data_IF_463409710936
#
_entry.id   IF_463409710936
#
_cell.length_a   1.000
_cell.length_b   1.000
_cell.length_c   1.000
_cell.angle_alpha   90.00
_cell.angle_beta   90.00
_cell.angle_gamma   90.00
#
_symmetry.space_group_name_H-M   'P 1'
#
loop_
_entity.id
_entity.type
_entity.pdbx_description
1 polymer ?
#
# COMPACT_ATOMS: atom_id res chain seq x y z
N UNK A 1 -40.57 0.96 8.54
CA UNK A 1 -39.03 0.28 9.23
C UNK A 1 -38.62 1.27 9.83
N UNK A 2 -38.25 1.75 11.18
CA UNK A 2 -37.16 2.86 12.09
C UNK A 2 -36.06 2.79 11.45
N UNK A 3 -35.48 4.17 10.70
CA UNK A 3 -34.03 4.26 10.52
C UNK A 3 -33.33 5.20 11.32
N UNK A 4 -31.71 5.15 11.49
CA UNK A 4 -31.02 5.90 11.94
C UNK A 4 -30.00 6.45 11.09
N UNK A 5 -29.28 7.39 11.66
CA UNK A 5 -27.98 8.35 10.71
C UNK A 5 -27.32 6.98 11.11
N UNK A 6 -25.90 7.03 10.17
CA UNK A 6 -25.26 5.94 10.34
C UNK A 6 -24.11 7.04 11.12
N UNK A 7 -23.75 5.80 12.00
CA UNK A 7 -22.21 6.03 12.86
C UNK A 7 -21.39 6.61 12.34
N UNK A 8 -21.11 6.56 10.60
CA UNK A 8 -19.81 6.34 10.06
C UNK A 8 -20.38 7.52 8.80
N UNK A 9 -21.23 8.03 8.90
CA UNK A 9 -20.97 9.61 8.49
C UNK A 9 -20.27 10.51 8.86
N UNK A 10 -19.45 11.55 8.02
CA UNK A 10 -18.71 12.13 8.25
C UNK A 10 -19.37 13.79 7.46
N UNK A 11 -19.30 15.15 8.14
CA UNK A 11 -19.87 15.93 7.90
C UNK A 11 -19.02 17.13 7.47
N UNK A 12 -19.24 17.68 6.55
CA UNK A 12 -18.59 18.56 5.73
C UNK A 12 -19.03 19.91 4.94
N UNK A 13 -18.88 20.78 5.24
CA UNK A 13 -19.31 22.36 4.57
C UNK A 13 -19.13 22.07 2.66
N UNK A 14 -20.05 22.34 2.07
CA UNK A 14 -20.22 22.18 0.76
C UNK A 14 -20.11 23.82 0.31
N UNK A 15 -20.83 24.45 0.81
CA UNK A 15 -21.09 25.80 0.54
C UNK A 15 -21.87 26.33 1.13
N UNK A 16 -21.94 27.42 1.16
CA UNK A 16 -23.40 28.52 2.52
C UNK A 16 -24.27 27.69 3.16
N UNK A 17 -24.77 27.12 2.08
CA UNK A 17 -26.12 26.90 2.54
C UNK A 17 -26.49 24.61 1.95
N UNK A 18 -25.34 24.27 2.16
CA UNK A 18 -25.01 22.90 1.58
C UNK A 18 -24.30 22.10 2.41
N UNK A 19 -24.67 21.25 3.15
CA UNK A 19 -24.20 20.12 4.41
C UNK A 19 -23.86 18.56 3.17
N UNK A 20 -22.55 18.20 3.28
CA UNK A 20 -22.06 17.14 2.64
C UNK A 20 -21.96 15.93 3.35
N UNK A 21 -22.10 14.64 3.42
CA UNK A 21 -22.11 13.60 4.06
C UNK A 21 -21.26 12.77 3.16
N UNK A 22 -20.08 12.31 3.75
CA UNK A 22 -19.22 11.09 3.26
C UNK A 22 -19.38 10.02 4.43
N UNK A 23 -19.92 9.12 3.87
CA UNK A 23 -20.27 8.05 4.68
C UNK A 23 -18.67 6.70 4.60
N UNK A 24 -17.88 6.74 5.60
CA UNK A 24 -17.12 6.21 5.82
C UNK A 24 -16.93 4.65 5.26
N UNK A 25 -18.00 4.18 5.62
CA UNK A 25 -18.39 2.41 5.56
C UNK A 25 -18.72 2.26 3.98
N UNK A 26 -19.20 2.85 3.40
CA UNK A 26 -19.86 3.09 2.48
C UNK A 26 -19.22 3.43 1.02
N UNK A 27 -18.44 4.25 1.67
CA UNK A 27 -17.89 5.19 0.35
C UNK A 27 -18.57 6.09 -0.25
N UNK A 28 -20.08 6.14 -0.04
CA UNK A 28 -21.02 7.31 -0.27
C UNK A 28 -20.83 8.88 -0.50
N UNK A 29 -21.00 9.60 -0.92
CA UNK A 29 -20.65 11.01 -0.55
C UNK A 29 -22.39 11.71 -1.27
N UNK A 30 -22.85 12.28 -0.57
CA UNK A 30 -24.44 13.73 -0.73
C UNK A 30 -24.14 14.38 0.19
N UNK A 31 -24.54 15.25 -1.12
CA UNK A 31 -24.90 16.62 -0.33
C UNK A 31 -26.01 17.07 -0.47
N UNK A 32 -26.72 18.13 0.58
CA UNK A 32 -27.62 18.27 1.47
C UNK A 32 -28.09 19.38 1.62
N UNK A 33 -29.06 20.25 1.29
CA UNK A 33 -29.77 21.58 1.77
C UNK A 33 -29.63 21.14 3.60
N UNK A 34 -29.34 22.39 4.72
CA UNK A 34 -29.68 21.39 5.96
C UNK A 34 -31.30 21.12 6.22
N UNK A 35 -32.39 21.80 5.42
CA UNK A 35 -33.72 21.07 5.69
C UNK A 35 -33.62 20.09 5.19
N UNK A 36 -33.55 19.30 4.42
CA UNK A 36 -33.28 17.91 3.25
C UNK A 36 -32.65 17.21 4.81
N UNK A 37 -31.60 17.55 5.76
CA UNK A 37 -31.07 16.85 6.45
C UNK A 37 -31.67 17.08 7.72
N UNK A 38 -32.27 17.91 7.66
CA UNK A 38 -34.09 17.73 8.97
C UNK A 38 -34.60 16.83 9.03
N UNK A 39 -34.90 17.16 7.63
CA UNK A 39 -35.74 15.84 7.24
C UNK A 39 -35.68 14.50 7.26
N UNK A 40 -34.17 14.37 6.63
CA UNK A 40 -33.59 12.86 7.27
C UNK A 40 -33.56 12.19 8.43
N UNK A 41 -33.36 12.97 9.23
CA UNK A 41 -33.28 13.25 11.04
C UNK A 41 -34.24 12.41 11.65
N UNK A 42 -35.82 13.02 10.66
CA UNK A 42 -37.15 13.27 11.14
C UNK A 42 -37.61 11.94 10.35
N UNK A 43 -36.75 11.02 9.79
CA UNK A 43 -37.52 9.93 8.70
C UNK A 43 -38.67 10.28 7.98
N UNK A 44 -38.44 11.50 7.26
CA UNK A 44 -39.49 12.18 6.17
C UNK A 44 -38.92 11.66 4.53
N UNK A 45 -40.07 11.89 3.92
CA UNK A 45 -39.64 12.65 2.53
C UNK A 45 -38.73 11.19 1.65
N UNK A 46 -38.14 10.54 0.69
CA UNK A 46 -37.46 9.79 0.32
C UNK A 46 -36.73 8.95 0.45
N UNK A 47 -36.79 8.05 2.04
CA UNK A 47 -35.54 7.41 2.20
C UNK A 47 -34.92 6.41 1.59
N UNK A 48 -35.11 5.63 0.42
CA UNK A 48 -34.69 4.55 -0.39
C UNK A 48 -33.20 5.11 -0.37
N UNK A 49 -32.75 6.21 -1.35
CA UNK A 49 -31.67 6.17 -1.69
C UNK A 49 -30.51 6.39 -0.60
N UNK A 50 -31.10 7.11 0.25
CA UNK A 50 -30.28 7.23 1.81
C UNK A 50 -29.38 5.57 2.23
N UNK A 51 -30.71 4.86 2.16
CA UNK A 51 -30.87 3.47 2.77
C UNK A 51 -29.74 2.49 1.75
N UNK A 52 -29.88 2.76 0.55
CA UNK A 52 -28.96 2.19 -0.57
C UNK A 52 -27.29 2.62 -0.46
N UNK A 53 -27.39 3.89 0.22
CA UNK A 53 -25.77 4.67 -0.15
C UNK A 53 -25.40 4.58 1.36
N UNK A 54 -26.27 3.75 2.54
CA UNK A 54 -25.92 4.02 4.07
C UNK A 54 -25.15 5.14 4.65
N UNK A 55 -26.09 5.97 4.37
CA UNK A 55 -26.63 7.30 5.15
C UNK A 55 -27.03 7.10 6.00
N UNK A 56 -28.11 6.46 6.04
CA UNK A 56 -29.22 5.90 6.88
C UNK A 56 -29.11 4.36 7.17
N UNK A 57 -29.41 3.57 8.18
CA UNK A 57 -29.52 2.25 8.55
C UNK A 57 -30.58 2.10 9.02
N UNK A 58 -31.09 0.64 9.33
CA UNK A 58 -32.26 0.11 10.13
C UNK A 58 -31.64 0.68 11.82
N UNK A 59 -32.44 1.07 12.64
CA UNK A 59 -32.29 1.10 13.60
C UNK A 59 -31.49 0.29 14.53
N UNK A 60 -32.05 -0.82 14.64
CA UNK A 60 -31.27 -1.81 15.00
C UNK A 60 -30.20 -2.73 14.18
N UNK A 61 -29.66 -2.17 13.24
CA UNK A 61 -28.42 -2.50 13.18
C UNK A 61 -27.20 -1.80 13.44
N UNK A 62 -26.42 -2.85 14.30
CA UNK A 62 -24.76 -2.54 15.01
C UNK A 62 -23.87 -2.89 13.63
N UNK A 63 -23.78 -1.36 13.31
CA UNK A 63 -22.48 -1.59 11.97
C UNK A 63 -21.13 -1.72 12.73
N UNK A 64 -20.59 -1.60 14.32
CA UNK A 64 -19.83 -1.81 14.21
C UNK A 64 -19.39 -3.40 14.60
N UNK A 65 -20.43 -4.27 15.01
CA UNK A 65 -20.88 -5.55 14.49
C UNK A 65 -20.12 -5.94 13.19
N UNK A 66 -20.93 -5.46 12.20
CA UNK A 66 -20.84 -5.67 10.96
C UNK A 66 -19.72 -5.49 10.33
N UNK A 67 -18.68 -4.55 10.72
CA UNK A 67 -17.28 -4.17 10.98
C UNK A 67 -16.50 -5.23 10.91
N UNK A 68 -16.86 -5.61 12.32
CA UNK A 68 -15.96 -6.83 13.25
C UNK A 68 -15.82 -7.97 12.04
N UNK A 69 -17.29 -8.29 11.87
CA UNK A 69 -17.12 -9.71 10.97
C UNK A 69 -16.99 -9.69 9.55
N UNK A 70 -16.89 -8.64 8.93
CA UNK A 70 -15.79 -8.39 7.69
C UNK A 70 -14.44 -8.34 8.19
N UNK A 71 -14.09 -7.83 9.29
CA UNK A 71 -12.82 -8.40 9.53
C UNK A 71 -12.42 -9.53 9.80
N UNK A 72 -13.05 -10.16 10.49
CA UNK A 72 -12.70 -11.62 10.54
C UNK A 72 -12.57 -12.33 9.57
N UNK A 73 -13.84 -12.19 8.52
CA UNK A 73 -14.10 -13.03 7.48
C UNK A 73 -12.80 -12.84 6.76
N UNK A 74 -12.33 -11.23 6.08
CA UNK A 74 -11.21 -11.19 5.58
C UNK A 74 -9.97 -11.45 6.60
N UNK A 75 -9.37 -11.81 7.77
CA UNK A 75 -7.90 -12.29 8.39
C UNK A 75 -8.45 -13.46 7.77
N UNK A 76 -9.45 -14.48 7.90
CA UNK A 76 -9.62 -15.92 7.33
C UNK A 76 -9.32 -16.54 6.46
N UNK A 77 -10.47 -15.60 5.44
CA UNK A 77 -10.49 -16.35 3.86
C UNK A 77 -9.61 -15.64 3.13
N UNK A 78 -8.55 -15.38 3.30
CA UNK A 78 -7.36 -15.17 2.71
C UNK A 78 -7.09 -15.97 1.38
N UNK A 79 -7.48 -15.62 -0.15
CA UNK A 79 -8.14 -16.57 -0.89
C UNK A 79 -6.49 -16.23 -1.70
N UNK A 80 -5.51 -15.78 -1.52
CA UNK A 80 -4.82 -15.32 -2.30
C UNK A 80 -3.52 -14.74 -1.19
N UNK A 81 -2.83 -15.88 -0.61
CA UNK A 81 -2.07 -15.73 0.51
C UNK A 81 -0.70 -14.99 -0.24
N UNK A 82 0.01 -14.01 0.68
CA UNK A 82 1.14 -13.75 0.04
C UNK A 82 2.49 -14.35 0.94
N UNK A 83 3.89 -14.41 0.43
CA UNK A 83 4.59 -14.86 0.57
C UNK A 83 5.78 -13.73 0.38
N UNK A 84 6.28 -13.23 1.24
CA UNK A 84 7.35 -12.08 1.07
C UNK A 84 8.84 -12.80 1.80
N UNK A 85 9.46 -13.17 0.50
CA UNK A 85 10.66 -13.82 0.73
C UNK A 85 11.94 -13.18 0.59
N UNK A 86 12.63 -13.65 1.70
CA UNK A 86 13.98 -12.72 1.66
C UNK A 86 15.16 -13.61 1.31
N UNK A 87 15.19 -13.54 -0.28
CA UNK A 87 16.35 -14.01 -0.86
C UNK A 87 17.77 -13.94 -0.32
N UNK A 88 17.78 -12.75 0.62
CA UNK A 88 19.01 -12.34 1.35
C UNK A 88 18.79 -11.44 1.58
N UNK A 89 19.53 -11.27 2.95
CA UNK A 89 19.70 -9.86 3.77
C UNK A 89 21.00 -8.67 3.35
N UNK A 90 21.85 -9.55 2.55
CA UNK A 90 23.36 -8.60 1.49
C UNK A 90 22.11 -7.41 0.41
N UNK A 91 23.01 -6.25 0.28
CA UNK A 91 22.15 -5.46 -0.44
C UNK A 91 23.88 -4.96 -0.77
N UNK A 92 23.57 -4.80 -2.78
CA UNK A 92 24.63 -3.71 -3.43
C UNK A 92 24.48 -1.80 -3.16
N UNK A 93 23.37 -1.52 -2.02
CA UNK A 93 23.55 -0.53 -1.56
C UNK A 93 23.51 -0.58 -0.40
N UNK A 94 23.53 1.29 0.27
CA UNK A 94 23.94 1.36 2.08
C UNK A 94 22.78 2.67 2.31
N UNK A 95 21.65 2.40 1.82
CA UNK A 95 20.97 3.76 2.13
C UNK A 95 20.19 3.90 3.24
N UNK A 96 20.77 5.39 3.56
CA UNK A 96 20.75 6.30 4.93
C UNK A 96 19.24 5.46 5.72
N UNK A 97 18.94 5.35 4.87
CA UNK A 97 16.64 5.23 5.91
C UNK A 97 16.85 3.44 6.22
N UNK A 98 18.31 3.02 5.58
CA UNK A 98 17.80 1.22 5.40
C UNK A 98 17.19 0.65 6.88
N UNK A 99 16.27 0.00 7.09
CA UNK A 99 15.51 -0.11 8.31
C UNK A 99 16.63 -2.01 8.83
N UNK A 100 17.10 -2.46 7.47
CA UNK A 100 17.76 -3.80 7.16
C UNK A 100 19.40 -3.45 7.42
N UNK A 101 19.66 -2.17 7.16
CA UNK A 101 21.41 -2.27 7.75
C UNK A 101 21.90 -3.04 8.47
N UNK A 102 21.12 -3.03 9.73
CA UNK A 102 21.76 -3.56 11.25
C UNK A 102 21.69 -5.38 11.03
N UNK A 103 21.03 -5.86 9.97
CA UNK A 103 20.69 -7.15 9.58
C UNK A 103 22.04 -7.78 9.94
N UNK A 104 22.59 -9.34 10.03
CA UNK A 104 23.66 -10.08 9.80
C UNK A 104 23.33 -10.64 8.19
N UNK A 105 24.52 -10.23 7.34
CA UNK A 105 24.43 -10.43 6.09
C UNK A 105 24.23 -11.74 5.88
N UNK A 106 23.65 -12.59 5.28
CA UNK A 106 22.94 -14.13 5.04
C UNK A 106 22.65 -13.91 3.45
N UNK A 107 22.55 -15.57 2.75
CA UNK A 107 22.32 -15.86 1.76
C UNK A 107 20.78 -17.44 2.09
N UNK A 108 20.08 -16.95 1.07
CA UNK A 108 19.06 -18.02 1.39
C UNK A 108 20.12 -19.02 0.83
N UNK A 109 19.98 -20.60 1.32
CA UNK A 109 20.46 -21.61 0.33
C UNK A 109 19.83 -22.78 -0.08
N UNK A 110 20.32 -23.12 -1.28
CA UNK A 110 19.48 -24.26 -1.84
C UNK A 110 18.67 -24.71 -1.18
N UNK A 111 19.01 -25.64 -0.09
CA UNK A 111 18.27 -26.70 0.87
C UNK A 111 17.03 -25.83 1.66
N UNK A 112 17.42 -24.37 2.01
CA UNK A 112 16.59 -23.71 2.47
C UNK A 112 15.08 -23.20 1.87
N UNK A 113 15.89 -23.35 0.62
CA UNK A 113 15.03 -22.76 -0.37
C UNK A 113 13.76 -23.64 -0.88
N UNK A 114 14.33 -25.28 -0.99
CA UNK A 114 13.47 -26.47 -0.88
C UNK A 114 12.45 -26.51 -0.17
N UNK A 115 13.30 -26.04 1.08
CA UNK A 115 11.89 -26.00 2.40
C UNK A 115 10.63 -25.13 2.52
N UNK A 116 11.60 -24.41 1.86
CA UNK A 116 10.13 -22.66 1.57
C UNK A 116 9.01 -23.17 0.80
N UNK A 117 9.53 -24.12 -0.77
CA UNK A 117 8.23 -24.25 -1.43
C UNK A 117 7.89 -25.48 -0.56
N UNK A 118 8.54 -26.88 0.50
CA UNK A 118 7.73 -27.73 0.84
C UNK A 118 6.67 -26.86 1.47
N UNK A 119 7.26 -25.97 2.62
CA UNK A 119 6.37 -25.04 3.45
C UNK A 119 4.88 -24.71 3.04
N UNK A 120 5.07 -23.59 1.22
CA UNK A 120 4.41 -23.07 1.35
C UNK A 120 3.40 -24.13 0.25
N UNK A 121 3.75 -25.06 -0.12
CA UNK A 121 2.60 -26.03 -0.75
C UNK A 121 2.09 -26.99 -0.09
N UNK A 122 2.98 -27.24 1.37
CA UNK A 122 2.04 -27.95 2.67
C UNK A 122 1.27 -26.93 2.98
N UNK A 123 0.74 -25.50 3.36
CA UNK A 123 -0.24 -24.38 3.64
C UNK A 123 -0.98 -23.93 2.87
N UNK A 124 -0.90 -24.25 1.53
CA UNK A 124 -1.68 -23.61 0.39
C UNK A 124 -2.82 -24.37 0.05
N UNK A 125 -2.88 -25.50 0.13
CA UNK A 125 -4.06 -26.95 -0.64
C UNK A 125 -3.95 -25.93 -1.78
N UNK A 126 -5.65 -26.02 -2.17
CA UNK A 126 -5.81 -26.00 -3.52
C UNK A 126 -5.61 -24.13 -3.98
N UNK A 127 -5.48 -23.39 -3.25
CA UNK A 127 -4.96 -21.97 -3.69
C UNK A 127 -3.58 -21.66 -4.63
N UNK A 128 -3.86 -20.39 -4.72
CA UNK A 128 -3.19 -19.68 -5.26
C UNK A 128 -2.43 -18.46 -4.61
N UNK A 129 -1.07 -18.55 -4.50
CA UNK A 129 -0.55 -17.38 -3.80
C UNK A 129 0.25 -16.33 -4.40
N UNK A 130 0.70 -15.04 -4.00
CA UNK A 130 1.61 -14.27 -4.75
C UNK A 130 2.84 -14.40 -3.53
N UNK A 131 4.04 -14.89 -4.44
CA UNK A 131 5.35 -14.63 -4.21
C UNK A 131 5.68 -13.14 -4.48
N UNK A 132 6.26 -12.83 -3.29
CA UNK A 132 7.16 -11.15 -3.21
C UNK A 132 8.29 -11.45 -3.39
N UNK A 133 9.12 -11.40 -4.22
CA UNK A 133 10.98 -11.01 -4.09
C UNK A 133 10.94 -9.98 -2.97
N UNK A 134 11.86 -10.23 -1.94
CA UNK A 134 12.81 -9.13 -1.51
C UNK A 134 13.13 -9.66 -0.50
N UNK A 135 14.02 -8.46 0.69
CA UNK A 135 15.48 -8.63 1.52
C UNK A 135 16.01 -7.37 1.33
N UNK A 136 17.53 -7.30 0.94
CA UNK A 136 18.30 -6.35 1.37
C UNK A 136 18.75 -5.72 -0.65
N UNK A 137 18.82 -6.85 -1.33
CA UNK A 137 18.69 -6.70 -2.57
C UNK A 137 18.46 -8.25 -3.27
N UNK A 138 17.08 -8.76 -3.82
CA UNK A 138 16.89 -10.15 -4.13
C UNK A 138 17.63 -10.79 -5.25
N UNK A 139 17.96 -9.61 -6.38
CA UNK A 139 18.57 -9.84 -7.27
C UNK A 139 19.93 -10.67 -7.32
N UNK A 140 20.85 -10.63 -6.12
CA UNK A 140 21.77 -11.19 -5.62
C UNK A 140 22.17 -12.56 -5.09
N UNK A 141 20.38 -13.63 -5.37
CA UNK A 141 20.57 -14.15 -4.95
C UNK A 141 19.96 -15.36 -5.95
N UNK A 142 20.04 -14.89 -7.62
CA UNK A 142 19.35 -15.66 -8.48
C UNK A 142 19.10 -16.84 -8.42
N UNK A 143 19.71 -17.90 -8.27
CA UNK A 143 19.60 -19.58 -7.93
C UNK A 143 18.38 -19.85 -6.85
N UNK A 144 18.12 -19.37 -6.06
CA UNK A 144 16.77 -19.15 -5.48
C UNK A 144 15.84 -18.62 -5.48
N UNK A 145 15.66 -17.82 -6.94
CA UNK A 145 14.96 -17.58 -7.08
C UNK A 145 14.13 -18.18 -8.72
N UNK A 146 15.61 -18.82 -9.20
CA UNK A 146 15.54 -19.78 -10.49
C UNK A 146 14.65 -21.21 -9.80
N UNK A 147 15.05 -21.46 -8.63
CA UNK A 147 14.53 -23.05 -7.82
C UNK A 147 12.68 -23.09 -7.54
N UNK A 148 12.89 -21.65 -6.87
CA UNK A 148 11.43 -21.24 -5.81
C UNK A 148 10.25 -20.89 -7.01
N UNK A 149 11.22 -20.42 -8.47
CA UNK A 149 10.29 -20.02 -9.38
C UNK A 149 9.39 -21.46 -10.16
N UNK A 150 10.48 -22.04 -10.61
CA UNK A 150 10.17 -23.30 -11.34
C UNK A 150 9.30 -24.12 -10.30
N UNK A 151 9.85 -24.73 -9.41
CA UNK A 151 8.38 -25.26 -8.59
C UNK A 151 7.38 -24.65 -8.27
N UNK A 152 7.12 -22.93 -8.59
CA UNK A 152 5.94 -22.91 -7.55
C UNK A 152 4.96 -22.43 -9.19
N UNK A 153 5.59 -22.32 -10.01
CA UNK A 153 4.94 -21.16 -11.16
C UNK A 153 3.70 -21.82 -11.62
N UNK A 154 3.12 -22.95 -11.21
CA UNK A 154 1.58 -23.27 -11.49
C UNK A 154 0.93 -22.86 -10.55
N UNK A 155 1.36 -22.86 -9.54
CA UNK A 155 0.53 -22.32 -8.07
C UNK A 155 0.66 -20.82 -7.23
N UNK A 156 1.84 -19.72 -7.94
CA UNK A 156 2.20 -18.77 -7.50
C UNK A 156 1.94 -17.85 -8.64
N UNK A 157 1.69 -16.47 -8.27
CA UNK A 157 2.33 -15.29 -8.93
C UNK A 157 3.50 -14.88 -8.73
N UNK A 158 4.10 -13.75 -9.45
CA UNK A 158 5.52 -13.57 -8.95
C UNK A 158 5.57 -11.72 -8.89
N UNK A 159 6.16 -11.00 -7.99
CA UNK A 159 6.48 -9.78 -8.06
C UNK A 159 7.63 -9.97 -7.14
N UNK A 160 8.39 -8.96 -7.71
CA UNK A 160 9.88 -8.42 -7.02
C UNK A 160 9.84 -6.80 -6.38
N UNK A 161 10.17 -6.41 -5.19
CA UNK A 161 10.75 -5.33 -4.99
C UNK A 161 11.85 -5.19 -4.74
N UNK A 162 12.72 -4.58 -5.51
CA UNK A 162 14.31 -4.32 -6.43
C UNK A 162 14.64 -2.59 -6.19
N UNK A 163 16.03 -2.38 -5.75
CA UNK A 163 16.49 -1.09 -6.14
C UNK A 163 16.87 -1.46 -8.05
N UNK A 164 16.53 -2.01 -8.52
CA UNK A 164 16.94 -2.33 -9.34
C UNK A 164 18.00 -2.36 -10.65
N UNK A 165 19.39 -2.03 -9.72
CA UNK A 165 20.72 -1.65 -10.06
C UNK A 165 21.10 -2.98 -10.77
N UNK A 166 20.51 -4.37 -10.91
CA UNK A 166 21.16 -5.52 -10.70
C UNK A 166 20.11 -5.85 -12.50
N UNK A 167 19.45 -5.31 -13.09
CA UNK A 167 18.33 -5.44 -13.96
C UNK A 167 19.31 -5.81 -15.45
N UNK A 168 20.08 -4.93 -15.47
CA UNK A 168 20.96 -5.09 -16.68
C UNK A 168 21.63 -6.56 -17.01
N UNK A 169 22.46 -6.77 -15.32
CA UNK A 169 23.20 -8.14 -15.38
C UNK A 169 22.47 -9.19 -15.44
N UNK A 170 21.23 -9.03 -14.66
CA UNK A 170 20.55 -10.59 -14.70
C UNK A 170 20.13 -11.01 -15.72
N UNK A 171 19.87 -9.42 -16.84
CA UNK A 171 19.02 -9.56 -18.10
C UNK A 171 17.10 -9.90 -17.83
N UNK A 172 16.49 -8.89 -18.70
CA UNK A 172 15.21 -8.59 -18.82
C UNK A 172 14.11 -9.96 -19.45
N UNK A 173 14.83 -10.76 -20.19
CA UNK A 173 14.37 -12.34 -20.53
C UNK A 173 14.66 -13.13 -19.27
N UNK A 174 15.71 -13.21 -18.39
CA UNK A 174 15.44 -13.82 -17.10
C UNK A 174 14.31 -13.63 -16.49
N UNK A 175 14.39 -12.21 -16.03
CA UNK A 175 13.51 -11.56 -15.44
C UNK A 175 11.47 -12.23 -15.87
N UNK A 176 11.86 -12.43 -17.15
CA UNK A 176 10.37 -12.77 -17.76
C UNK A 176 10.58 -14.42 -17.68
N UNK A 177 11.33 -15.13 -17.50
CA UNK A 177 11.57 -16.76 -17.41
C UNK A 177 11.15 -16.86 -15.62
N UNK A 178 11.47 -16.06 -15.09
CA UNK A 178 10.49 -16.10 -13.60
C UNK A 178 8.88 -15.23 -13.17
N UNK A 179 8.82 -15.16 -14.72
CA UNK A 179 7.37 -15.04 -14.41
C UNK A 179 7.00 -13.36 -13.71
N UNK A 180 7.86 -12.84 -13.52
CA UNK A 180 7.43 -11.87 -12.81
C UNK A 180 6.85 -10.65 -13.76
N UNK A 181 5.46 -10.45 -13.28
CA UNK A 181 4.92 -9.33 -13.66
C UNK A 181 4.96 -7.99 -13.48
N UNK A 182 5.00 -8.05 -12.09
CA UNK A 182 5.42 -6.60 -11.51
C UNK A 182 6.80 -6.45 -10.62
N UNK A 183 7.53 -5.46 -10.93
CA UNK A 183 8.62 -4.85 -9.96
C UNK A 183 8.25 -3.87 -9.78
N UNK A 184 8.02 -3.84 -8.06
CA UNK A 184 8.50 -2.35 -7.49
C UNK A 184 9.60 -1.38 -7.67
N UNK A 185 10.41 -0.78 -7.66
CA UNK A 185 11.22 -0.02 -8.39
C UNK A 185 11.54 1.54 -6.96
N UNK A 186 12.34 1.87 -6.37
CA UNK A 186 12.11 2.95 -5.34
C UNK A 186 13.58 4.11 -6.14
N UNK A 187 12.50 5.02 -6.23
CA UNK A 187 13.38 6.18 -6.16
C UNK A 187 13.37 7.19 -5.56
N UNK A 188 14.42 7.61 -5.30
CA UNK A 188 14.57 9.00 -3.90
C UNK A 188 14.46 10.38 -4.69
N UNK A 189 15.26 10.70 -5.13
CA UNK A 189 15.40 12.27 -5.84
C UNK A 189 16.10 12.01 -7.42
N UNK A 190 16.40 13.02 -7.63
CA UNK A 190 17.39 13.51 -9.15
C UNK A 190 18.10 12.68 -9.12
N UNK A 191 19.27 12.50 -10.32
CA UNK A 191 20.85 12.00 -10.24
C UNK A 191 21.65 12.07 -8.81
N UNK A 192 21.66 12.95 -8.44
CA UNK A 192 22.46 13.80 -7.67
C UNK A 192 21.84 13.36 -6.13
N UNK A 193 20.95 14.22 -5.51
CA UNK A 193 20.26 13.55 -4.41
C UNK A 193 20.13 11.76 -4.74
N UNK A 194 19.93 11.58 -5.33
CA UNK A 194 19.29 9.71 -5.29
C UNK A 194 20.82 8.69 -4.96
N UNK A 195 21.84 9.31 -5.87
CA UNK A 195 23.32 8.93 -5.45
C UNK A 195 23.41 8.85 -4.44
N UNK A 196 23.75 9.91 -3.68
CA UNK A 196 23.90 10.57 -1.79
C UNK A 196 22.95 9.45 -1.01
N UNK A 197 21.79 9.22 -1.69
CA UNK A 197 20.69 8.95 -0.76
C UNK A 197 21.10 7.30 -0.52
N UNK A 198 21.15 6.67 -2.10
CA UNK A 198 21.25 4.73 -2.00
C UNK A 198 22.82 4.84 -1.37
N UNK A 199 23.73 5.24 -2.15
CA UNK A 199 25.06 5.01 -1.77
C UNK A 199 25.50 3.54 -2.16
N UNK A 200 25.08 3.30 -3.66
CA UNK A 200 25.48 1.87 -4.32
C UNK A 200 27.27 1.48 -3.73
N UNK A 201 27.28 0.43 -3.87
CA UNK A 201 28.91 0.01 -3.82
C UNK A 201 28.99 -0.15 -4.96
N UNK A 202 30.39 -0.07 -6.03
CA UNK A 202 30.73 -0.45 -7.02
C UNK A 202 29.89 0.35 -7.86
N UNK A 203 28.98 0.71 -8.17
CA UNK A 203 28.13 2.12 -8.82
C UNK A 203 28.46 3.50 -8.47
N UNK A 204 28.56 4.00 -9.99
CA UNK A 204 29.09 5.27 -9.51
C UNK A 204 28.09 6.02 -10.12
N UNK A 205 27.34 6.18 -10.97
CA UNK A 205 26.04 6.32 -11.27
C UNK A 205 25.00 5.20 -11.03
N UNK A 206 24.50 5.37 -10.10
CA UNK A 206 23.53 4.34 -10.01
C UNK A 206 22.03 4.50 -10.16
N UNK A 207 21.67 6.47 -10.65
CA UNK A 207 20.27 6.52 -11.24
C UNK A 207 20.25 6.60 -12.28
N UNK A 208 21.50 6.82 -12.76
CA UNK A 208 21.21 6.44 -14.84
C UNK A 208 21.09 4.73 -15.04
N UNK A 209 21.58 4.60 -14.52
CA UNK A 209 21.72 2.62 -14.64
C UNK A 209 20.18 2.48 -14.16
N UNK A 210 19.63 2.40 -13.41
CA UNK A 210 18.42 2.26 -12.67
C UNK A 210 17.10 2.68 -13.51
N UNK A 211 17.44 4.34 -14.05
CA UNK A 211 16.26 4.47 -15.13
C UNK A 211 16.40 3.76 -16.15
N UNK A 212 17.47 3.62 -16.83
CA UNK A 212 17.72 2.84 -17.95
C UNK A 212 17.55 1.43 -17.97
N UNK A 213 17.00 0.51 -16.91
CA UNK A 213 16.72 -0.44 -16.26
C UNK A 213 14.92 -0.58 -16.47
N UNK A 214 14.61 0.41 -15.69
CA UNK A 214 13.08 0.91 -15.40
C UNK A 214 12.86 0.88 -17.32
N UNK A 215 13.31 1.76 -18.47
CA UNK A 215 12.77 1.58 -19.34
C UNK A 215 12.54 0.71 -20.24
N UNK A 216 14.02 -0.46 -19.85
CA UNK A 216 13.89 -1.72 -20.63
C UNK A 216 12.97 -2.50 -20.22
N UNK A 217 12.62 -2.97 -18.58
CA UNK A 217 11.40 -3.34 -18.56
C UNK A 217 9.76 -3.15 -18.64
N UNK A 218 9.86 -1.72 -19.08
CA UNK A 218 8.48 -0.89 -19.45
C UNK A 218 8.40 -1.45 -20.90
N UNK A 219 9.60 -1.33 -21.83
CA UNK A 219 9.62 -1.83 -22.92
C UNK A 219 9.26 -3.26 -23.15
N UNK A 220 9.78 -3.82 -22.59
CA UNK A 220 9.27 -5.58 -22.40
C UNK A 220 8.36 -6.53 -21.59
N UNK A 221 7.20 -5.05 -21.74
CA UNK A 221 5.97 -5.66 -20.93
C UNK A 221 5.76 -5.79 -19.52
N UNK A 222 6.63 -5.36 -19.04
CA UNK A 222 6.78 -5.85 -17.04
C UNK A 222 6.33 -4.55 -16.62
N UNK A 223 5.19 -4.71 -16.09
CA UNK A 223 5.21 -3.68 -15.14
C UNK A 223 5.54 -3.24 -13.90
N UNK A 224 6.18 -1.88 -14.10
CA UNK A 224 6.99 -1.24 -13.08
C UNK A 224 6.12 -0.23 -12.57
N UNK A 225 6.33 -0.44 -11.04
CA UNK A 225 5.72 0.56 -9.85
C UNK A 225 6.83 1.34 -9.24
N UNK A 226 6.64 2.48 -9.54
CA UNK A 226 8.03 3.13 -9.61
C UNK A 226 7.02 4.06 -8.32
N UNK A 227 8.45 3.42 -6.73
CA UNK A 227 7.93 4.45 -5.50
C UNK A 227 8.78 5.64 -5.51
N UNK A 228 8.41 6.66 -5.28
CA UNK A 228 9.46 8.10 -4.65
C UNK A 228 9.17 7.85 -3.59
N UNK A 229 10.48 7.66 -2.61
CA UNK A 229 10.44 8.03 -1.36
C UNK A 229 10.85 9.33 -0.98
N UNK A 230 9.98 9.68 -0.05
CA UNK A 230 10.34 11.58 0.10
C UNK A 230 10.21 11.83 1.58
N UNK A 231 11.36 12.81 2.24
CA UNK A 231 10.97 13.20 3.61
C UNK A 231 10.70 14.94 2.96
N UNK A 232 10.91 15.36 4.13
CA UNK A 232 11.13 17.15 3.94
C UNK A 232 12.11 17.23 3.77
N UNK A 233 13.19 16.77 3.62
CA UNK A 233 14.04 17.28 3.06
C UNK A 233 14.64 16.92 1.71
N UNK A 234 13.55 16.40 1.38
CA UNK A 234 14.18 16.24 -0.61
C UNK A 234 12.67 16.65 -1.20
N UNK A 235 11.34 17.10 -1.02
CA UNK A 235 10.47 17.70 -1.43
C UNK A 235 10.86 17.98 -2.97
N UNK A 236 11.12 19.05 -2.92
CA UNK A 236 11.88 20.37 -3.55
C UNK A 236 12.60 19.46 -4.83
N UNK A 237 13.27 18.17 -4.05
CA UNK A 237 14.38 17.69 -5.32
C UNK A 237 13.36 16.28 -6.41
N UNK A 238 12.45 15.83 -5.44
CA UNK A 238 11.13 15.21 -5.90
C UNK A 238 10.45 15.63 -7.22
N UNK A 239 10.20 16.94 -6.83
CA UNK A 239 8.92 17.77 -7.55
C UNK A 239 9.80 17.95 -9.05
N UNK A 240 11.23 18.04 -8.79
CA UNK A 240 12.30 17.95 -10.64
C UNK A 240 12.11 16.78 -10.57
N UNK A 241 12.36 15.29 -10.32
CA UNK A 241 12.23 13.89 -10.51
C UNK A 241 11.03 13.75 -11.34
N UNK A 242 9.54 14.20 -10.71
CA UNK A 242 8.44 14.03 -11.11
C UNK A 242 8.47 14.85 -12.47
N UNK A 243 9.12 15.83 -12.81
CA UNK A 243 8.88 16.34 -13.92
C UNK A 243 10.09 15.56 -15.08
N UNK A 244 11.56 14.90 -14.38
CA UNK A 244 12.22 14.41 -15.01
C UNK A 244 11.40 13.30 -15.91
N UNK A 245 10.94 12.48 -14.81
CA UNK A 245 10.13 11.15 -15.52
C UNK A 245 8.68 11.41 -16.12
N UNK A 246 8.03 12.55 -16.32
CA UNK A 246 7.06 13.11 -17.51
C UNK A 246 7.84 13.26 -18.56
N UNK A 247 9.06 13.29 -18.81
CA UNK A 247 9.43 13.82 -20.10
C UNK A 247 10.11 12.13 -20.85
N UNK A 248 10.61 11.15 -19.87
CA UNK A 248 11.39 10.29 -19.86
C UNK A 248 10.75 8.67 -20.22
N UNK A 249 9.63 8.99 -19.79
CA UNK A 249 8.36 7.65 -19.62
C UNK A 249 7.76 7.73 -21.01
N UNK A 250 7.88 6.41 -21.26
CA UNK A 250 6.89 6.38 -22.50
C UNK A 250 5.24 6.61 -21.90
N UNK A 251 4.72 6.92 -23.16
CA UNK A 251 3.00 6.33 -22.85
C UNK A 251 2.81 5.07 -23.05
N UNK A 252 2.58 4.92 -21.95
CA UNK A 252 2.15 3.07 -21.71
C UNK A 252 1.41 3.10 -20.21
N UNK A 253 0.67 2.02 -20.14
CA UNK A 253 -0.31 1.53 -19.12
C UNK A 253 0.85 0.74 -18.11
N UNK A 254 1.86 0.41 -19.02
CA UNK A 254 2.94 -0.49 -17.97
C UNK A 254 3.82 0.09 -16.42
N UNK A 255 3.42 0.79 -16.53
CA UNK A 255 3.77 1.71 -14.96
C UNK A 255 3.03 2.24 -14.32
N UNK A 256 3.13 2.32 -13.23
CA UNK A 256 2.51 3.68 -12.08
C UNK A 256 3.74 4.01 -11.42
N UNK A 257 3.96 5.33 -11.22
CA UNK A 257 4.23 6.58 -10.14
C UNK A 257 3.36 6.80 -9.02
N UNK A 258 4.00 6.93 -7.88
CA UNK A 258 3.40 7.33 -6.63
C UNK A 258 4.37 7.71 -5.79
N UNK A 259 3.73 8.98 -4.72
CA UNK A 259 5.12 9.37 -3.54
C UNK A 259 5.04 8.34 -2.47
N UNK A 260 5.87 8.40 -1.87
CA UNK A 260 5.95 7.50 -0.03
C UNK A 260 6.62 8.26 0.87
N UNK A 261 6.07 8.46 1.52
CA UNK A 261 6.70 9.11 3.26
C UNK A 261 7.98 8.01 3.08
N UNK A 262 8.74 8.33 3.61
CA UNK A 262 9.80 7.85 4.78
C UNK A 262 9.51 7.35 6.09
N UNK A 263 8.90 6.95 6.59
CA UNK A 263 8.98 6.60 8.14
C UNK A 263 10.43 6.12 8.68
N UNK A 264 11.09 6.85 9.38
CA UNK A 264 12.19 7.18 10.28
C UNK A 264 11.68 7.04 11.86
N UNK A 265 12.49 6.53 12.06
CA UNK A 265 12.24 6.82 13.79
C UNK A 265 13.14 8.14 14.28
N UNK A 266 13.97 8.85 13.49
CA UNK A 266 14.78 9.90 14.21
C UNK A 266 14.12 11.09 13.33
N UNK A 267 13.06 11.29 12.58
CA UNK A 267 13.06 12.48 12.27
C UNK A 267 11.73 12.50 12.30
N UNK A 268 11.35 13.58 13.09
CA UNK A 268 9.24 14.00 13.40
C UNK A 268 9.41 14.99 12.92
N UNK A 269 9.00 15.04 11.47
CA UNK A 269 8.19 15.76 10.10
C UNK A 269 6.88 16.20 11.41
N UNK A 270 6.57 17.52 11.85
CA UNK A 270 5.53 17.62 12.34
C UNK A 270 4.25 17.14 11.32
N UNK A 271 3.28 17.01 12.18
CA UNK A 271 1.53 15.75 11.28
C UNK A 271 1.37 17.47 9.72
N UNK A 272 1.86 18.61 10.03
CA UNK A 272 1.25 19.42 9.54
C UNK A 272 2.19 19.66 8.00
N UNK A 273 3.19 20.09 8.28
CA UNK A 273 4.09 19.85 7.33
C UNK A 273 4.58 18.35 6.34
N UNK A 274 4.56 17.11 7.14
CA UNK A 274 4.34 15.95 6.36
C UNK A 274 3.10 16.06 5.08
N UNK A 275 1.81 16.65 5.38
CA UNK A 275 0.58 16.84 5.12
C UNK A 275 0.82 17.71 3.56
N UNK A 276 1.30 18.69 3.93
CA UNK A 276 1.80 19.97 2.73
C UNK A 276 2.46 19.41 1.85
N UNK A 277 3.09 18.58 2.09
CA UNK A 277 4.36 18.43 1.50
C UNK A 277 3.77 17.44 0.11
N UNK A 278 3.32 16.37 1.14
CA UNK A 278 2.59 15.06 0.58
C UNK A 278 1.41 15.81 -0.61
N UNK A 279 0.68 16.76 -0.01
CA UNK A 279 0.01 17.41 -0.96
C UNK A 279 0.89 17.90 -2.82
N UNK A 280 1.30 18.98 -2.29
CA UNK A 280 2.13 19.71 -3.39
C UNK A 280 2.57 18.28 -4.10
N UNK A 281 3.49 16.98 -3.70
CA UNK A 281 3.97 15.92 -4.74
C UNK A 281 2.69 15.06 -5.02
N UNK A 282 1.61 15.17 -5.01
CA UNK A 282 0.38 14.54 -5.45
C UNK A 282 -0.16 15.23 -6.32
N UNK A 283 -0.12 16.77 -6.28
CA UNK A 283 -0.36 17.70 -7.08
C UNK A 283 0.39 18.11 -8.72
N UNK A 284 1.46 17.75 -7.91
CA UNK A 284 2.57 17.53 -8.99
C UNK A 284 2.32 16.43 -9.98
N UNK A 285 2.54 15.23 -9.37
CA UNK A 285 2.32 13.53 -10.41
C UNK A 285 0.62 14.18 -11.19
N UNK A 286 -0.56 14.49 -10.81
CA UNK A 286 -1.68 14.85 -11.42
C UNK A 286 -1.36 15.54 -12.26
N UNK A 287 -0.63 16.95 -12.41
CA UNK A 287 -0.35 18.00 -13.42
C UNK A 287 0.24 17.56 -14.53
N UNK A 288 1.62 16.39 -14.04
CA UNK A 288 2.50 15.36 -15.20
C UNK A 288 1.71 14.68 -15.64
N UNK A 289 0.30 14.67 -15.62
CA UNK A 289 -0.26 13.17 -16.10
C UNK A 289 -0.12 12.22 -15.39
N UNK A 290 0.63 11.50 -14.48
CA UNK A 290 0.86 10.06 -13.75
C UNK A 290 -0.72 9.65 -12.99
N UNK A 291 -1.53 8.83 -13.75
CA UNK A 291 -2.92 8.81 -13.01
C UNK A 291 -3.00 8.14 -11.97
N UNK A 292 -1.99 6.88 -11.54
CA UNK A 292 -2.10 6.69 -10.51
C UNK A 292 -1.74 7.55 -9.05
N UNK A 293 -1.35 8.88 -9.37
CA UNK A 293 -1.80 9.98 -8.31
C UNK A 293 -3.43 9.94 -7.66
N UNK A 294 -4.09 10.04 -8.87
CA UNK A 294 -5.51 10.27 -8.54
C UNK A 294 -6.38 9.49 -8.06
N UNK A 295 -6.20 8.15 -7.58
CA UNK A 295 -6.35 6.84 -7.18
C UNK A 295 -5.93 7.15 -5.32
N UNK A 296 -4.76 7.88 -5.35
CA UNK A 296 -4.16 8.22 -4.38
C UNK A 296 -5.19 9.02 -3.03
N UNK A 297 -5.92 9.77 -3.56
CA UNK A 297 -7.46 10.39 -2.94
C UNK A 297 -8.54 10.07 -2.79
N UNK A 298 -8.23 8.34 -3.08
CA UNK A 298 -9.44 7.53 -3.48
C UNK A 298 -9.90 6.87 -1.51
N UNK A 299 -10.39 7.61 -0.67
CA UNK A 299 -10.90 7.36 0.27
C UNK A 299 -12.32 6.18 0.23
N UNK A 300 -11.52 5.14 -0.23
CA UNK A 300 -12.42 3.73 -0.42
C UNK A 300 -12.46 3.13 1.13
N UNK A 301 -13.31 2.25 1.48
CA UNK A 301 -13.37 1.09 2.39
C UNK A 301 -12.43 0.68 1.77
N UNK A 302 -11.49 -0.06 2.78
CA UNK A 302 -10.15 -0.97 2.52
C UNK A 302 -10.80 -2.06 2.98
N UNK A 303 -11.19 -2.88 1.76
CA UNK A 303 -11.69 -4.43 2.29
C UNK A 303 -10.29 -5.54 2.83
N UNK A 304 -9.12 -4.86 2.87
CA UNK A 304 -8.19 -6.04 3.42
C UNK A 304 -6.97 -4.90 3.93
N UNK A 305 -7.20 -5.41 5.60
CA UNK A 305 -5.48 -4.81 6.46
C UNK A 305 -4.48 -5.13 5.56
N UNK A 306 -3.23 -4.69 5.95
CA UNK A 306 -1.85 -5.08 5.40
C UNK A 306 -2.43 -6.62 5.46
N UNK A 307 -1.09 -7.24 4.19
CA UNK A 307 -1.23 -8.66 4.81
C UNK A 307 -0.73 -9.49 5.86
N UNK A 308 0.39 -8.64 6.43
CA UNK A 308 0.73 -9.13 8.29
C UNK A 308 -0.34 -9.82 8.88
N UNK A 309 -1.75 -8.91 8.62
CA UNK A 309 -2.88 -9.49 9.89
C UNK A 309 -3.49 -10.04 8.94
N UNK A 310 -3.08 -11.08 7.83
CA UNK A 310 -3.93 -12.45 6.96
C UNK A 310 -3.16 -13.52 7.61
N UNK A 311 -4.57 -14.69 8.55
CA UNK A 311 -3.66 -15.42 8.69
C UNK A 311 -2.61 -16.29 7.92
N UNK A 312 -2.27 -16.90 6.53
CA UNK A 312 -2.24 -17.50 5.93
C UNK A 312 -0.82 -16.78 4.59
N UNK A 313 -0.72 -15.40 5.72
CA UNK A 313 0.68 -14.36 4.51
C UNK A 313 1.69 -14.83 5.77
N UNK A 314 3.06 -14.73 4.83
CA UNK A 314 4.12 -14.82 6.06
C UNK A 314 5.31 -14.14 4.98
N UNK A 315 6.47 -13.66 5.95
CA UNK A 315 7.32 -13.24 5.84
C UNK A 315 8.27 -14.61 5.92
N UNK A 316 9.13 -14.60 4.95
CA UNK A 316 10.40 -15.91 5.09
C UNK A 316 11.79 -15.25 4.82
N UNK A 317 12.57 -15.23 6.24
CA UNK A 317 14.17 -14.73 6.16
C UNK A 317 14.92 -15.65 4.98
N UNK A 318 16.05 -14.71 5.07
CA UNK A 318 17.02 -16.14 4.31
C UNK A 318 17.38 -17.07 5.26
N UNK A 319 17.51 -17.60 6.29
CA UNK A 319 17.54 -18.53 7.29
C UNK A 319 16.47 -19.17 7.41
N UNK A 320 15.65 -19.47 6.67
CA UNK A 320 13.94 -20.01 7.01
C UNK A 320 13.05 -19.20 7.82
N UNK A 321 13.28 -18.14 8.67
CA UNK A 321 12.52 -18.14 10.05
C UNK A 321 11.19 -17.50 9.22
N UNK A 322 10.44 -17.13 10.31
CA UNK A 322 9.06 -17.12 9.70
C UNK A 322 8.04 -15.46 10.87
N UNK A 323 8.11 -15.28 9.67
CA UNK A 323 7.55 -13.26 10.36
C UNK A 323 6.29 -13.24 9.91
N UNK A 324 5.85 -12.28 10.14
CA UNK A 324 4.22 -11.44 9.53
C UNK A 324 4.89 -10.18 9.15
N UNK A 325 5.54 -9.49 9.58
CA UNK A 325 5.90 -7.85 8.91
C UNK A 325 7.53 -8.25 8.36
N UNK A 326 7.69 -7.41 7.50
CA UNK A 326 8.99 -7.32 7.19
C UNK A 326 10.13 -6.69 8.48
N UNK A 327 9.16 -5.49 8.70
CA UNK A 327 9.94 -4.64 10.15
C UNK A 327 10.54 -5.24 10.91
N UNK A 328 9.45 -6.60 11.57
CA UNK A 328 10.20 -6.93 12.48
C UNK A 328 11.04 -8.37 12.38
N UNK A 329 11.18 -8.54 11.42
CA UNK A 329 12.83 -9.28 10.52
C UNK A 329 14.12 -9.00 11.82
N UNK A 330 14.60 -10.49 11.82
CA UNK A 330 15.50 -10.02 13.10
C UNK A 330 15.15 -9.93 14.87
N UNK A 331 13.80 -9.30 14.39
CA UNK A 331 13.72 -9.64 16.30
C UNK A 331 13.49 -10.96 16.49
N UNK A 332 13.82 -12.00 17.46
CA UNK A 332 13.52 -13.11 18.09
C UNK A 332 12.08 -12.98 18.75
N UNK A 333 11.75 -11.97 19.25
CA UNK A 333 10.56 -12.20 19.62
C UNK A 333 9.30 -12.49 19.01
N UNK A 334 9.63 -11.84 18.02
CA UNK A 334 8.64 -11.29 16.75
C UNK A 334 8.41 -12.93 15.77
N UNK A 335 10.04 -14.12 15.68
CA UNK A 335 9.90 -15.20 15.12
C UNK A 335 8.85 -16.26 16.01
N UNK A 336 8.34 -16.78 14.99
CA UNK A 336 6.81 -17.57 15.27
C UNK A 336 7.52 -19.32 14.39
N UNK A 337 8.02 -19.34 14.06
CA UNK A 337 8.34 -20.63 13.58
C UNK A 337 9.64 -20.70 12.63
N UNK A 338 9.79 -21.29 11.62
CA UNK A 338 10.39 -21.47 10.53
C UNK A 338 10.27 -22.55 9.70
N UNK A 339 10.75 -22.78 8.44
CA UNK A 339 10.46 -23.88 7.45
C UNK A 339 10.66 -25.07 7.91
N UNK A 340 11.58 -25.21 8.75
CA UNK A 340 11.79 -26.69 9.04
C UNK A 340 10.79 -27.49 9.57
N UNK A 341 10.66 -26.57 11.05
CA UNK A 341 9.60 -26.89 11.81
C UNK A 341 8.16 -26.49 11.88
N UNK A 342 8.23 -26.04 10.82
CA UNK A 342 6.62 -25.04 10.76
C UNK A 342 6.76 -24.20 11.85
N UNK A 343 4.82 -23.61 12.10
CA UNK A 343 4.83 -22.83 13.10
C UNK A 343 4.39 -23.67 14.43
N UNK A 344 5.77 -22.76 15.44
CA UNK A 344 6.21 -23.15 16.45
C UNK A 344 5.23 -22.22 17.78
N UNK A 345 4.71 -21.00 17.54
CA UNK A 345 4.12 -19.95 18.12
C UNK A 345 3.11 -19.40 17.38
N UNK A 346 1.73 -20.08 17.75
CA UNK A 346 0.64 -19.82 16.92
C UNK A 346 0.10 -18.55 17.93
N UNK A 347 0.31 -18.60 18.89
CA UNK A 347 -0.20 -16.64 19.96
C UNK A 347 0.48 -15.16 19.43
N UNK A 348 2.18 -15.84 18.83
CA UNK A 348 2.89 -14.84 18.50
C UNK A 348 2.31 -14.72 17.13
N UNK A 349 1.55 -15.93 16.21
CA UNK A 349 1.75 -15.47 14.61
C UNK A 349 0.73 -14.76 14.79
N UNK A 350 -0.79 -15.05 15.74
CA UNK A 350 -1.75 -14.59 16.21
C UNK A 350 -2.65 -13.00 15.97
N UNK A 351 -1.07 -12.67 17.12
CA UNK A 351 -0.93 -11.31 17.77
C UNK A 351 -0.98 -10.46 16.48
N UNK A 352 -0.60 -10.93 15.57
CA UNK A 352 -0.15 -9.92 14.14
C UNK A 352 -2.09 -9.35 13.45
N UNK A 353 -2.15 -11.07 13.32
CA UNK A 353 -3.35 -11.03 12.58
C UNK A 353 -5.49 -11.52 13.99
N UNK A 354 -5.10 -10.70 14.78
CA UNK A 354 -6.32 -10.01 15.82
C UNK A 354 -7.44 -9.37 15.24
N UNK A 355 -8.60 -9.86 14.70
CA UNK A 355 -9.49 -9.43 14.62
C UNK A 355 -9.97 -8.34 15.57
N UNK A 356 -9.81 -8.40 16.39
CA UNK A 356 -10.58 -7.42 17.49
C UNK A 356 -10.49 -5.76 17.24
N UNK A 357 -11.11 -5.27 17.72
CA UNK A 357 -11.69 -3.78 17.31
C UNK A 357 -11.21 -3.11 18.32
N UNK A 358 -10.07 -2.61 18.42
CA UNK A 358 -9.74 -1.72 19.47
C UNK A 358 -10.33 -0.60 20.21
N UNK A 359 -9.96 -0.92 21.59
CA UNK A 359 -11.01 -0.12 22.32
C UNK A 359 -11.17 1.82 21.58
N UNK A 360 -9.46 2.36 22.14
CA UNK A 360 -9.63 3.85 20.70
C UNK A 360 -9.98 3.91 19.61
N UNK A 361 -10.09 2.68 19.09
CA UNK A 361 -10.81 3.05 17.58
C UNK A 361 -12.41 2.51 17.41
N UNK A 362 -12.94 2.00 18.34
CA UNK A 362 -14.99 1.72 18.54
C UNK A 362 -15.62 2.83 18.46
N UNK A 363 -15.44 4.03 18.36
CA UNK A 363 -16.18 5.15 18.17
C UNK A 363 -15.81 5.89 16.98
N UNK A 364 -14.52 5.83 15.96
CA UNK A 364 -13.77 6.30 15.18
C UNK A 364 -14.66 5.94 14.01
N UNK A 365 -14.81 7.23 13.75
CA UNK A 365 -15.56 7.87 12.35
C UNK A 365 -14.69 6.98 11.15
N UNK A 366 -13.40 7.09 11.36
CA UNK A 366 -12.51 6.36 10.15
C UNK A 366 -12.24 4.54 10.14
N UNK A 367 -12.74 4.58 10.80
CA UNK A 367 -12.38 2.89 11.34
C UNK A 367 -12.55 1.99 10.25
N UNK A 368 -13.83 2.07 9.49
CA UNK A 368 -14.21 1.44 8.06
C UNK A 368 -12.57 1.75 7.43
N UNK A 369 -12.41 2.76 6.91
CA UNK A 369 -11.08 3.04 6.13
C UNK A 369 -9.46 2.51 6.65
N UNK A 370 -9.60 3.29 8.16
CA UNK A 370 -8.40 2.98 8.41
C UNK A 370 -8.05 1.30 9.33
N UNK A 371 -9.11 0.69 9.40
CA UNK A 371 -8.76 -0.75 10.14
C UNK A 371 -7.84 -1.00 10.81
N UNK A 372 -8.05 -0.24 12.28
CA UNK A 372 -7.50 0.10 13.53
C UNK A 372 -5.47 0.09 12.83
N UNK A 373 -5.72 0.64 12.17
CA UNK A 373 -3.98 1.61 11.69
C UNK A 373 -2.89 -0.08 10.97
N UNK A 374 -2.06 0.24 11.53
CA UNK A 374 -0.74 0.10 10.91
C UNK A 374 -0.28 -1.30 12.16
N UNK A 375 -0.07 -2.45 12.44
CA UNK A 375 0.09 -3.43 13.67
C UNK A 375 1.58 -3.06 13.57
N UNK A 376 2.08 -2.59 12.74
CA UNK A 376 3.64 -2.37 12.97
C UNK A 376 4.29 -1.08 13.77
N UNK A 377 3.12 -0.01 13.56
CA UNK A 377 3.07 1.28 14.22
C UNK A 377 2.70 0.82 15.50
N UNK A 378 2.12 -0.11 15.92
CA UNK A 378 1.20 -0.27 17.13
C UNK A 378 2.23 -0.92 18.54
N UNK A 379 2.94 -1.98 17.37
CA UNK A 379 4.46 -2.58 18.52
C UNK A 379 5.74 -1.73 18.09
N UNK A 380 5.14 -0.28 17.80
CA UNK A 380 6.85 0.35 17.83
C UNK A 380 8.05 0.56 16.45
N UNK A 381 7.78 -0.14 15.68
CA UNK A 381 8.31 -0.68 14.57
C UNK A 381 8.24 0.57 13.99
N UNK A 382 7.24 1.44 13.85
CA UNK A 382 7.30 3.03 13.13
C UNK A 382 6.02 3.67 13.81
N UNK A 383 6.53 5.45 13.70
CA UNK A 383 6.11 6.06 14.46
C UNK A 383 4.06 6.42 14.51
N UNK A 384 3.88 5.77 13.04
CA UNK A 384 2.44 6.11 12.59
C UNK A 384 1.82 4.77 13.53
N UNK A 385 0.91 5.19 14.38
CA UNK A 385 -0.39 4.31 14.72
C UNK A 385 -1.82 4.37 13.86
N UNK A 386 -1.83 5.23 13.69
CA UNK A 386 -3.12 6.23 12.72
C UNK A 386 -2.43 6.15 11.63
N UNK A 387 -3.11 5.54 10.34
CA UNK A 387 -2.93 5.78 9.02
C UNK A 387 -3.65 7.06 8.40
N UNK A 388 -4.75 7.34 9.30
CA UNK A 388 -5.59 8.68 8.89
C UNK A 388 -5.53 9.41 9.36
N UNK A 389 -4.94 11.24 9.11
CA UNK A 389 -4.98 12.09 9.81
C UNK A 389 -5.82 12.89 9.61
N UNK A 390 -7.14 13.18 10.69
CA UNK A 390 -8.11 14.32 10.52
C UNK A 390 -8.10 15.27 9.84
N UNK A 391 -7.01 16.26 9.49
CA UNK A 391 -7.41 16.90 8.73
C UNK A 391 -6.66 16.63 6.95
N UNK A 392 -6.24 15.63 6.75
CA UNK A 392 -6.15 14.97 5.53
C UNK A 392 -7.02 14.79 4.67
N UNK A 393 -7.93 13.93 5.65
CA UNK A 393 -8.87 13.77 4.87
C UNK A 393 -10.17 14.46 4.50
N UNK A 394 -9.96 15.86 5.37
CA UNK A 394 -11.02 17.18 4.75
C UNK A 394 -10.76 17.55 3.58
N UNK A 395 -9.03 17.91 3.38
CA UNK A 395 -8.79 17.87 2.34
C UNK A 395 -8.97 16.95 0.77
N UNK A 396 -8.76 15.60 0.91
CA UNK A 396 -9.12 14.79 0.23
C UNK A 396 -10.29 14.70 -0.40
N UNK A 397 -11.31 15.01 0.57
CA UNK A 397 -12.97 14.99 0.67
C UNK A 397 -13.12 16.33 -0.37
N UNK A 398 -12.81 17.76 -0.41
CA UNK A 398 -12.99 18.46 -0.99
C UNK A 398 -12.19 18.98 -1.98
N UNK A 399 -11.21 18.28 -2.60
CA UNK A 399 -10.42 17.81 -3.89
C UNK A 399 -11.62 16.68 -4.78
N UNK A 400 -11.95 15.97 -4.00
CA UNK A 400 -13.10 15.25 -4.63
C UNK A 400 -14.38 15.91 -5.09
N UNK A 401 -14.97 16.66 -4.31
CA UNK A 401 -15.95 17.37 -4.54
C UNK A 401 -15.97 18.31 -5.35
N UNK A 402 -14.54 19.30 -6.13
CA UNK A 402 -14.22 19.68 -6.49
C UNK A 402 -14.43 19.23 -7.92
N UNK A 403 -13.29 17.88 -8.06
CA UNK A 403 -13.53 17.29 -9.46
C UNK A 403 -15.20 16.64 -9.96
N UNK A 404 -15.96 16.45 -8.98
CA UNK A 404 -17.32 15.81 -9.60
C UNK A 404 -18.23 17.30 -9.84
N UNK A 405 -17.55 18.61 -9.35
CA UNK A 405 -18.06 19.83 -9.45
C UNK A 405 -18.04 20.23 -10.97
N UNK A 406 -16.94 20.09 -11.48
CA UNK A 406 -15.75 20.69 -12.45
C UNK A 406 -16.32 19.19 -13.76
N UNK A 407 -16.74 18.06 -13.51
CA UNK A 407 -17.21 17.22 -14.64
C UNK A 407 -18.46 17.27 -14.79
N UNK A 408 -19.19 17.53 -14.24
CA UNK A 408 -20.78 18.01 -14.33
C UNK A 408 -20.97 19.53 -14.62
N UNK A 409 -20.03 20.64 -14.80
CA UNK A 409 -19.98 21.87 -15.84
C UNK A 409 -19.51 21.50 -17.00
N UNK A 410 -18.81 20.52 -17.11
CA UNK A 410 -18.12 20.42 -18.39
C UNK A 410 -18.97 19.52 -19.15
N UNK A 411 -19.74 18.35 -18.44
CA UNK A 411 -20.79 17.86 -19.16
C UNK A 411 -22.19 18.93 -19.50
N UNK A 412 -22.46 19.53 -18.51
CA UNK A 412 -23.23 21.00 -18.85
C UNK A 412 -23.42 22.19 -20.30
N UNK A 413 -22.04 22.17 -19.94
CA UNK A 413 -21.44 23.50 -21.36
C UNK A 413 -21.06 22.16 -22.94
N UNK A 414 -21.06 20.68 -22.65
CA UNK A 414 -21.00 20.72 -24.21
C UNK A 414 -22.55 19.99 -24.25
N UNK A 415 -23.83 20.06 -23.50
CA UNK A 415 -24.78 20.09 -23.99
C UNK A 415 -25.64 21.16 -24.22
N UNK A 416 -24.99 22.14 -24.13
CA UNK A 416 -25.32 23.50 -24.93
C UNK A 416 -24.96 23.83 -25.89
N UNK A 417 -23.79 23.64 -26.48
CA UNK A 417 -23.11 23.99 -27.64
C UNK A 417 -23.34 22.60 -28.95
N UNK A 418 -24.24 22.10 -28.72
CA UNK A 418 -25.12 20.81 -29.84
C UNK A 418 -26.21 21.30 -30.05
N UNK A 419 -26.68 22.57 -30.45
CA UNK A 419 -28.17 23.16 -30.92
C UNK A 419 -27.69 24.12 -32.26
#
# INVERSE_FOLDING_TARGET
MQYKLSHYNYYFNIGKDEVGIFNTFSGAVVGLAPSELDDLKQEKGDLEPFVRNGIIVPFFKNELDELYANRVNRIISNDKPTYRIFTTTDCNARCFYCYEDRAKKAYMSIDTAERVCDFILGNLGDRKCLIQWFGGEPLMNPSVIDLITEKLKKQADFMMISNASLIDVIGVDQIKKWHIAKIQVTLDGTQDAYNRRKRYIDIQDGFSRVIGNILSLIKEGIFVSIRINYDHQNVEDILALIAFLSEILPKSNNYGVYVSHLFSPKEFDDDLTRKNDWFRLQEALIEYGFSSAQKAFSLQYRASSCFACQIRSFVVTSDGGLYKCALSTGNPNERFGDVYSGITDYKKMMAWADPSIREECRDCIWLPICQCGCEAGRKGYITDKCMLQKGFVDEVIKRKLQEVKDECDTTRNTTISGN
#
